data_IF_168222102618
#
_entry.id   IF_168222102618
#
_cell.length_a   1.000
_cell.length_b   1.000
_cell.length_c   1.000
_cell.angle_alpha   90.00
_cell.angle_beta   90.00
_cell.angle_gamma   90.00
#
_symmetry.space_group_name_H-M   'P 1'
#
loop_
_entity.id
_entity.type
_entity.pdbx_description
1 polymer ?
#
# COMPACT_ATOMS: atom_id res chain seq x y z
N UNK A 1 8.88 -8.24 5.43
CA UNK A 1 8.01 -6.67 4.63
C UNK A 1 8.51 -5.32 5.45
N UNK A 2 8.37 -4.93 6.77
CA UNK A 2 8.68 -3.33 6.75
C UNK A 2 10.43 -3.02 6.86
N UNK A 3 11.38 -3.94 6.85
CA UNK A 3 12.47 -3.41 6.22
C UNK A 3 12.48 -2.69 4.84
N UNK A 4 11.50 -3.59 4.33
CA UNK A 4 12.00 -2.90 2.51
C UNK A 4 10.70 -1.38 2.33
N UNK A 5 9.84 -1.59 3.36
CA UNK A 5 8.59 -0.49 3.71
C UNK A 5 9.50 1.03 4.34
N UNK A 6 10.64 1.10 4.85
CA UNK A 6 11.22 2.03 5.65
C UNK A 6 11.33 3.45 4.31
N UNK A 7 11.08 4.35 5.44
CA UNK A 7 10.81 5.75 4.52
C UNK A 7 9.53 6.21 4.29
N UNK A 8 8.46 5.56 4.42
CA UNK A 8 7.10 5.63 4.34
C UNK A 8 6.70 6.43 5.85
N UNK A 9 6.29 7.68 5.51
CA UNK A 9 6.45 8.56 6.66
C UNK A 9 5.18 8.58 7.60
N UNK A 10 4.13 8.25 6.91
CA UNK A 10 2.46 8.14 8.04
C UNK A 10 2.31 6.68 8.01
N UNK A 11 2.17 6.39 9.12
CA UNK A 11 1.53 5.12 10.16
C UNK A 11 0.67 4.47 9.48
N UNK A 12 -0.68 5.21 8.65
CA UNK A 12 -1.54 4.88 8.33
C UNK A 12 -1.34 4.00 6.70
N UNK A 13 -0.22 4.91 6.08
CA UNK A 13 0.23 5.05 4.48
C UNK A 13 0.54 3.30 4.81
N UNK A 14 1.91 3.87 5.84
CA UNK A 14 2.89 2.03 6.05
C UNK A 14 2.36 1.16 6.80
N UNK A 15 1.04 1.10 7.49
CA UNK A 15 -0.20 0.01 7.45
C UNK A 15 -0.52 -0.39 5.58
N UNK A 16 -1.14 0.15 5.35
CA UNK A 16 -1.87 -0.09 3.66
C UNK A 16 -0.72 -0.85 2.87
N UNK A 17 0.47 0.18 3.18
CA UNK A 17 1.48 -0.92 2.65
C UNK A 17 2.24 -1.74 2.99
N UNK A 18 2.01 -2.54 4.12
CA UNK A 18 2.25 -3.47 4.91
C UNK A 18 1.40 -4.84 4.55
N UNK A 19 0.32 -4.20 4.26
CA UNK A 19 -1.08 -5.29 3.93
C UNK A 19 -1.01 -5.50 2.59
N UNK A 20 -0.73 -4.36 1.75
CA UNK A 20 -0.38 -4.86 0.38
C UNK A 20 0.76 -5.88 0.26
N UNK A 21 1.82 -5.35 0.48
CA UNK A 21 2.80 -6.22 0.28
C UNK A 21 3.15 -7.81 0.62
N UNK A 22 2.40 -7.92 1.99
CA UNK A 22 2.63 -9.16 2.96
C UNK A 22 1.45 -10.01 1.24
N UNK A 23 0.02 -9.79 0.89
CA UNK A 23 -0.02 -10.74 -0.31
C UNK A 23 0.72 -10.21 -1.98
N UNK A 24 0.50 -9.21 -2.03
CA UNK A 24 1.29 -8.59 -3.24
C UNK A 24 2.65 -8.85 -3.64
N UNK A 25 3.62 -8.85 -2.57
CA UNK A 25 5.03 -8.54 -2.47
C UNK A 25 5.50 -7.05 -3.06
N UNK A 26 6.39 -7.03 -1.83
CA UNK A 26 6.77 -5.28 -2.16
C UNK A 26 7.26 -4.70 -3.45
N UNK A 27 7.93 -6.11 -4.17
CA UNK A 27 8.07 -5.42 -5.41
C UNK A 27 7.04 -4.96 -6.42
N UNK A 28 5.87 -5.75 -6.41
CA UNK A 28 4.42 -5.51 -7.37
C UNK A 28 4.38 -4.06 -6.88
N UNK A 29 4.29 -3.94 -5.35
CA UNK A 29 3.73 -2.47 -4.62
C UNK A 29 4.47 -1.53 -5.44
N UNK A 30 6.03 -1.47 -5.97
CA UNK A 30 6.81 -0.47 -5.99
C UNK A 30 6.75 -0.42 -7.19
N UNK A 31 6.49 -1.50 -8.45
CA UNK A 31 6.10 -1.35 -9.67
C UNK A 31 4.84 -1.10 -10.41
N UNK A 32 3.74 -0.84 -9.33
CA UNK A 32 2.45 -0.10 -9.14
C UNK A 32 2.87 1.13 -9.12
N UNK A 33 3.84 2.14 -8.48
CA UNK A 33 3.75 3.33 -7.93
C UNK A 33 4.93 3.57 -9.20
N UNK A 34 5.84 3.36 -9.83
CA UNK A 34 6.97 3.86 -10.43
C UNK A 34 7.18 2.12 -11.36
N UNK A 35 6.66 2.21 -12.91
CA UNK A 35 7.03 1.39 -13.43
C UNK A 35 8.14 0.66 -13.83
N UNK A 36 9.63 1.28 -13.64
CA UNK A 36 10.85 0.91 -13.63
C UNK A 36 10.93 -0.21 -11.99
N UNK A 37 10.20 -0.06 -10.86
CA UNK A 37 9.73 -0.73 -9.70
C UNK A 37 11.18 -0.02 -8.77
N UNK A 38 11.45 1.39 -9.01
CA UNK A 38 12.34 2.21 -8.28
C UNK A 38 11.77 2.31 -6.77
N UNK A 39 12.82 2.11 -5.86
CA UNK A 39 11.75 2.31 -4.25
C UNK A 39 11.80 3.43 -3.91
N UNK A 40 12.96 4.27 -4.15
CA UNK A 40 12.81 5.53 -3.44
C UNK A 40 11.97 6.34 -4.35
N UNK A 41 11.69 6.36 -5.95
CA UNK A 41 10.94 7.04 -6.55
C UNK A 41 9.24 6.59 -6.05
N UNK A 42 9.21 5.55 -5.54
CA UNK A 42 7.61 4.82 -5.61
C UNK A 42 7.45 5.19 -3.99
N UNK A 43 8.41 5.11 -2.90
CA UNK A 43 7.93 6.18 -1.98
C UNK A 43 7.96 7.48 -1.71
N UNK A 44 8.94 8.82 -2.15
CA UNK A 44 8.65 9.31 -2.34
C UNK A 44 6.76 9.66 -3.01
N UNK A 45 6.66 9.31 -3.83
CA UNK A 45 5.23 9.23 -4.50
C UNK A 45 4.35 8.62 -3.43
N UNK A 46 4.31 7.46 -2.60
CA UNK A 46 3.34 7.47 -1.37
C UNK A 46 3.19 8.57 -0.10
N UNK A 47 4.77 9.43 -0.28
CA UNK A 47 4.76 10.24 0.64
C UNK A 47 4.01 11.79 0.09
N UNK A 48 3.94 11.77 -1.08
CA UNK A 48 2.83 12.77 -1.78
C UNK A 48 1.50 12.44 -1.81
N UNK A 49 1.36 11.24 -1.54
CA UNK A 49 -0.36 11.04 -1.06
C UNK A 49 -0.98 11.70 0.07
N UNK A 50 -2.47 11.25 0.16
CA UNK A 50 -3.15 11.46 1.73
C UNK A 50 -3.04 10.09 1.65
N UNK A 51 -2.89 9.74 2.94
CA UNK A 51 -3.62 8.06 3.27
C UNK A 51 -5.04 7.54 2.40
N UNK A 52 -6.25 8.35 1.90
CA UNK A 52 -7.07 8.19 1.40
C UNK A 52 -6.86 7.70 -0.04
N UNK A 53 -5.91 8.52 -0.90
CA UNK A 53 -5.47 8.45 -2.27
C UNK A 53 -4.43 7.46 -2.39
N UNK A 54 -3.86 6.74 -1.48
CA UNK A 54 -2.92 5.71 -1.58
C UNK A 54 -3.78 4.50 -0.79
N UNK A 55 -4.64 4.70 -0.30
CA UNK A 55 -5.75 3.20 0.03
C UNK A 55 -6.83 3.67 -1.67
N UNK A 56 -7.14 4.52 -1.92
CA UNK A 56 -7.57 3.89 -3.24
C UNK A 56 -6.47 3.87 -4.56
N UNK A 57 -5.31 4.11 -4.15
CA UNK A 57 -4.36 4.08 -5.38
C UNK A 57 -4.71 2.17 -4.96
N UNK A 58 -4.18 1.49 -3.83
CA UNK A 58 -4.17 0.16 -4.01
C UNK A 58 -4.59 -0.64 -3.93
N UNK A 59 -6.32 0.15 -4.44
CA UNK A 59 -7.43 -0.81 -4.04
C UNK A 59 -7.63 -0.76 -5.64
N UNK A 60 -7.65 0.15 -6.83
CA UNK A 60 -8.13 0.63 -7.87
C UNK A 60 -6.64 0.43 -8.96
N UNK A 61 -5.48 0.81 -8.84
CA UNK A 61 -4.20 0.99 -9.52
C UNK A 61 -3.60 0.11 -9.35
N UNK A 62 -3.06 -0.70 -8.49
CA UNK A 62 -2.75 -1.80 -8.17
C UNK A 62 -2.31 -3.32 -9.54
N UNK A 63 -0.98 -3.39 -9.53
CA UNK A 63 -1.02 -4.06 -10.97
C UNK A 63 -1.40 -5.41 -10.90
N UNK A 64 -1.69 -5.93 -9.39
CA UNK A 64 -2.04 -7.51 -9.10
C UNK A 64 -3.70 -7.07 -8.75
N UNK A 65 -4.44 -7.74 -9.32
CA UNK A 65 -6.07 -7.52 -9.06
C UNK A 65 -6.50 -8.62 -7.26
N UNK A 66 -5.38 -9.70 -7.41
CA UNK A 66 -5.48 -9.44 -6.36
C UNK A 66 -5.56 -9.31 -4.86
N UNK A 67 -4.02 -8.35 -5.24
CA UNK A 67 -3.82 -7.72 -4.47
C UNK A 67 -4.78 -5.80 -3.90
N UNK A 68 -5.24 -6.02 -5.12
CA UNK A 68 -6.63 -4.81 -5.00
C UNK A 68 -7.36 -5.39 -3.84
N UNK A 69 -8.16 -6.88 -4.03
CA UNK A 69 -9.44 -6.85 -3.25
C UNK A 69 -8.67 -7.77 -2.01
N UNK A 70 -7.66 -8.39 -1.77
CA UNK A 70 -7.08 -8.29 -0.66
C UNK A 70 -7.13 -7.06 0.13
N UNK A 71 -6.47 -6.33 0.08
CA UNK A 71 -6.23 -4.47 0.61
C UNK A 71 -7.67 -4.10 0.91
N UNK A 72 -9.05 -4.09 0.38
CA UNK A 72 -10.52 -4.01 0.82
C UNK A 72 -10.86 -5.06 1.44
N UNK A 73 -10.52 -6.05 1.54
CA UNK A 73 -11.03 -7.31 2.27
C UNK A 73 -10.34 -6.85 4.15
N UNK A 74 -9.20 -6.45 4.50
CA UNK A 74 -8.81 -6.17 4.77
C UNK A 74 -9.12 -5.15 5.96
N UNK A 75 -8.76 -4.21 4.97
CA UNK A 75 -9.32 -2.92 5.76
C UNK A 75 -11.04 -2.76 5.81
N UNK A 76 -11.58 -3.39 5.46
CA UNK A 76 -13.64 -3.30 5.79
C UNK A 76 -13.20 -4.13 7.43
N UNK A 77 -12.73 -4.92 7.44
CA UNK A 77 -12.08 -5.94 8.45
C UNK A 77 -11.95 -5.12 9.95
N UNK A 78 -10.45 -4.26 9.71
CA UNK A 78 -10.09 -3.20 10.69
C UNK A 78 -10.96 -2.16 11.04
N UNK A 79 -11.39 -1.45 10.45
CA UNK A 79 -12.47 -0.42 10.51
C UNK A 79 -13.28 -0.72 11.63
N UNK A 80 -13.76 -2.31 11.38
CA UNK A 80 -14.74 -2.65 12.30
C UNK A 80 -14.37 -2.67 13.85
N UNK A 81 -13.10 -3.32 13.79
CA UNK A 81 -12.23 -3.40 15.05
C UNK A 81 -12.13 -1.81 15.64
N UNK A 82 -11.44 -1.09 14.84
CA UNK A 82 -11.08 0.35 15.30
C UNK A 82 -12.69 1.11 15.89
N UNK A 83 -13.90 0.62 15.70
CA UNK A 83 -15.13 1.20 15.82
C UNK A 83 -15.65 0.64 17.10
N UNK A 84 -14.96 -0.82 17.67
CA UNK A 84 -15.45 -0.89 19.00
C UNK A 84 -13.97 -0.54 19.80
#
# INVERSE_FOLDING_TARGET
ARRYLVGINDPKKLEDAVIASYNGGAGNLWRSLNASGNRKQAIARINKMTAREFYWFLTNRHIRSETRDYVRKVRTRISKYEAL
#
